data_IF_545556873242
#
_entry.id   IF_545556873242
#
_cell.length_a   1.000
_cell.length_b   1.000
_cell.length_c   1.000
_cell.angle_alpha   90.00
_cell.angle_beta   90.00
_cell.angle_gamma   90.00
#
_symmetry.space_group_name_H-M   'P 1'
#
loop_
_entity.id
_entity.type
_entity.pdbx_description
1 polymer ?
#
# COMPACT_ATOMS: atom_id res chain seq x y z
N UNK A 1 11.78 -10.73 -2.64
CA UNK A 1 13.58 -9.70 -1.59
C UNK A 1 13.20 -10.07 -0.55
N UNK A 2 14.06 -11.13 -0.04
CA UNK A 2 14.17 -11.65 1.42
C UNK A 2 14.71 -10.51 2.22
N UNK A 3 14.08 -9.45 2.94
CA UNK A 3 14.52 -8.32 3.32
C UNK A 3 15.60 -8.80 4.77
N UNK A 4 15.12 -9.08 5.61
CA UNK A 4 16.35 -10.36 6.73
C UNK A 4 16.03 -11.56 7.18
N UNK A 5 17.07 -12.48 7.72
CA UNK A 5 16.20 -13.73 8.15
C UNK A 5 16.39 -13.83 9.86
N UNK A 6 16.38 -12.16 10.92
CA UNK A 6 16.79 -12.00 12.07
C UNK A 6 15.63 -11.15 12.39
N UNK A 7 14.82 -11.53 13.39
CA UNK A 7 13.70 -11.42 13.97
C UNK A 7 14.09 -10.19 15.04
N UNK A 8 12.85 -9.19 15.22
CA UNK A 8 13.31 -7.78 15.59
C UNK A 8 13.72 -7.98 17.09
N UNK A 9 14.06 -7.32 18.01
CA UNK A 9 13.82 -7.23 19.35
C UNK A 9 12.98 -6.72 19.79
N UNK A 10 12.10 -7.42 21.13
CA UNK A 10 11.66 -6.78 22.04
C UNK A 10 11.47 -5.27 22.34
N UNK A 11 12.52 -4.66 22.12
CA UNK A 11 12.50 -3.26 22.27
C UNK A 11 11.94 -2.80 20.80
N UNK A 12 12.03 -2.63 20.05
CA UNK A 12 11.59 -2.19 18.65
C UNK A 12 10.36 -2.15 18.81
N UNK A 13 9.26 -3.04 19.70
CA UNK A 13 7.68 -3.25 19.67
C UNK A 13 7.66 -2.25 20.69
N UNK A 14 8.62 -1.62 21.73
CA UNK A 14 8.07 -0.68 22.42
C UNK A 14 8.39 0.58 22.54
N UNK A 15 9.51 0.83 22.13
CA UNK A 15 9.46 2.27 21.56
C UNK A 15 9.26 2.82 19.75
N UNK A 16 8.89 1.77 19.07
CA UNK A 16 8.90 1.44 17.58
C UNK A 16 9.30 2.40 16.66
N UNK A 17 8.12 3.74 16.79
CA UNK A 17 8.50 4.87 15.83
C UNK A 17 9.49 5.88 16.35
N UNK A 18 9.57 5.93 17.55
CA UNK A 18 10.57 6.93 18.06
C UNK A 18 11.88 6.08 18.38
N UNK A 19 12.17 5.06 17.70
CA UNK A 19 13.60 4.50 17.38
C UNK A 19 14.13 5.32 15.55
N UNK A 20 13.05 5.56 15.43
CA UNK A 20 13.26 6.31 13.79
C UNK A 20 13.13 7.88 14.06
N UNK A 21 13.03 8.16 15.15
CA UNK A 21 12.53 9.66 15.32
C UNK A 21 14.40 10.15 15.89
N UNK A 22 15.06 11.18 15.54
CA UNK A 22 15.76 12.43 16.71
C UNK A 22 15.39 11.91 17.82
N UNK A 23 16.34 11.84 18.90
CA UNK A 23 16.07 12.66 20.17
C UNK A 23 16.98 13.54 20.44
N UNK A 24 17.28 14.23 21.85
CA UNK A 24 18.40 15.34 22.35
C UNK A 24 19.71 14.25 22.07
N UNK A 25 19.89 13.20 22.24
CA UNK A 25 21.37 12.55 22.41
C UNK A 25 21.49 12.01 20.96
N UNK A 26 20.73 11.63 19.81
CA UNK A 26 21.02 11.85 18.53
C UNK A 26 21.07 13.00 17.51
N UNK A 27 20.88 14.04 17.97
CA UNK A 27 21.50 15.14 17.64
C UNK A 27 21.97 15.98 18.09
N UNK A 28 22.53 15.92 19.47
CA UNK A 28 23.55 16.18 19.49
C UNK A 28 25.35 15.14 18.95
N UNK A 29 24.60 14.02 18.79
CA UNK A 29 25.54 12.89 18.39
C UNK A 29 25.90 13.53 16.70
N UNK A 30 24.83 13.65 16.09
CA UNK A 30 24.62 14.26 14.97
C UNK A 30 25.32 15.24 14.57
N UNK A 31 25.42 16.22 15.37
CA UNK A 31 25.95 17.74 15.30
C UNK A 31 27.13 17.30 15.41
N UNK A 32 27.94 16.82 16.49
CA UNK A 32 29.60 16.38 16.66
C UNK A 32 30.37 15.48 15.66
N UNK A 33 28.97 14.42 15.50
CA UNK A 33 29.67 13.69 14.26
C UNK A 33 29.46 14.37 12.37
N UNK A 34 29.02 15.17 12.17
CA UNK A 34 28.40 15.93 11.43
C UNK A 34 29.21 16.03 10.18
N UNK A 35 30.61 15.89 9.60
CA UNK A 35 31.37 15.50 8.66
C UNK A 35 31.75 14.01 8.31
N UNK A 36 31.18 13.42 9.14
CA UNK A 36 31.60 11.97 8.76
C UNK A 36 30.25 11.21 8.39
N UNK A 37 28.78 11.80 9.27
CA UNK A 37 27.63 11.74 8.95
C UNK A 37 27.29 11.95 7.30
N UNK A 38 27.44 13.13 6.90
CA UNK A 38 27.84 13.51 5.26
C UNK A 38 27.88 12.57 4.86
N UNK A 39 29.55 12.14 5.08
CA UNK A 39 30.26 11.41 4.00
C UNK A 39 29.70 10.06 4.48
N UNK A 40 29.76 9.34 4.99
CA UNK A 40 28.56 8.19 4.95
C UNK A 40 27.27 8.22 4.39
N UNK A 41 26.63 9.68 4.27
CA UNK A 41 25.22 9.12 4.01
C UNK A 41 24.97 9.79 2.20
N UNK A 42 26.26 10.13 2.04
CA UNK A 42 26.38 10.47 0.19
C UNK A 42 26.01 8.94 -0.45
N UNK A 43 26.91 8.24 -0.07
CA UNK A 43 26.50 6.91 -0.85
C UNK A 43 25.31 5.86 -0.60
N UNK A 44 24.85 5.73 0.79
CA UNK A 44 23.77 4.96 1.17
C UNK A 44 22.31 5.64 1.00
N UNK A 45 22.22 7.40 0.73
CA UNK A 45 21.12 8.13 0.74
C UNK A 45 21.15 7.51 -1.22
N UNK A 46 22.17 7.39 -2.35
CA UNK A 46 22.15 7.11 -3.44
C UNK A 46 21.50 5.70 -3.74
N UNK A 47 22.08 4.81 -3.07
CA UNK A 47 21.86 3.38 -3.16
C UNK A 47 20.89 2.98 -2.79
N UNK A 48 19.92 3.71 -1.65
CA UNK A 48 18.69 4.09 -0.77
C UNK A 48 17.36 4.36 -2.29
N UNK A 49 17.84 5.07 -2.57
CA UNK A 49 17.37 6.08 -3.67
C UNK A 49 16.75 4.96 -4.83
N UNK A 50 18.10 4.61 -5.62
CA UNK A 50 18.50 3.13 -6.86
C UNK A 50 17.24 2.28 -6.30
N UNK A 51 17.09 2.05 -4.75
CA UNK A 51 16.65 0.66 -4.33
C UNK A 51 15.34 0.90 -4.67
N UNK A 52 14.53 1.87 -4.19
CA UNK A 52 13.37 2.42 -4.43
C UNK A 52 12.68 2.35 -5.60
N UNK A 53 13.59 2.70 -6.66
CA UNK A 53 12.85 2.40 -8.14
C UNK A 53 13.55 1.21 -9.34
N UNK A 54 14.50 0.45 -8.59
CA UNK A 54 14.74 -0.63 -9.24
C UNK A 54 14.22 -1.46 -9.04
N UNK A 55 13.19 -2.20 -10.02
CA UNK A 55 12.24 -3.34 -10.19
C UNK A 55 11.72 -3.74 -11.64
N UNK A 56 11.12 -4.24 -11.69
CA UNK A 56 10.78 -5.43 -13.04
C UNK A 56 9.20 -4.00 -13.14
N UNK A 57 8.99 -3.50 -14.23
CA UNK A 57 7.52 -2.82 -14.43
C UNK A 57 7.31 -3.07 -15.77
N UNK A 58 7.79 -3.81 -16.48
CA UNK A 58 7.11 -4.42 -17.96
C UNK A 58 8.19 -5.30 -18.65
N UNK A 59 7.52 -5.92 -19.53
CA UNK A 59 8.16 -7.02 -20.37
C UNK A 59 8.42 -8.47 -20.05
N UNK A 60 9.12 -8.93 -20.45
CA UNK A 60 8.56 -10.81 -20.27
C UNK A 60 9.12 -10.84 -18.57
N UNK A 61 8.54 -12.03 -17.62
CA UNK A 61 9.51 -12.49 -17.04
C UNK A 61 9.25 -14.18 -16.67
N UNK A 62 10.29 -14.69 -16.65
CA UNK A 62 10.28 -16.39 -16.21
C UNK A 62 9.96 -16.09 -14.22
N UNK A 63 8.80 -17.12 -14.11
CA UNK A 63 8.26 -18.06 -12.80
C UNK A 63 7.79 -19.22 -13.38
N UNK A 64 8.20 -20.25 -12.87
CA UNK A 64 7.89 -21.59 -11.96
C UNK A 64 8.24 -22.20 -13.66
N UNK A 65 9.55 -21.99 -14.12
CA UNK A 65 9.84 -22.64 -15.56
C UNK A 65 8.66 -21.85 -16.96
N UNK A 66 8.01 -20.56 -16.55
CA UNK A 66 6.88 -19.98 -18.05
C UNK A 66 7.81 -18.82 -18.28
N UNK A 67 7.82 -18.52 -19.34
CA UNK A 67 7.96 -17.14 -19.89
C UNK A 67 6.75 -16.34 -19.96
N UNK A 68 6.33 -15.29 -19.62
CA UNK A 68 5.11 -14.42 -20.01
C UNK A 68 5.40 -12.86 -19.59
N UNK A 69 4.28 -11.98 -20.04
CA UNK A 69 4.66 -10.69 -19.53
C UNK A 69 4.19 -10.26 -18.26
N UNK A 70 4.69 -9.25 -17.97
CA UNK A 70 4.90 -8.97 -16.57
C UNK A 70 3.41 -8.60 -15.57
N UNK A 71 2.96 -7.93 -16.81
CA UNK A 71 1.19 -7.06 -16.66
C UNK A 71 0.62 -7.79 -17.96
N UNK A 72 -0.34 -9.08 -17.40
CA UNK A 72 -0.80 -9.99 -17.68
C UNK A 72 -1.35 -10.88 -16.64
N UNK A 73 -2.96 -11.40 -16.96
CA UNK A 73 -3.08 -12.61 -16.78
C UNK A 73 -2.30 -13.94 -15.96
N UNK A 74 -1.57 -14.58 -16.56
CA UNK A 74 -0.46 -15.60 -16.59
C UNK A 74 0.51 -14.84 -15.15
N UNK A 75 0.58 -13.57 -15.17
CA UNK A 75 1.65 -13.22 -13.87
C UNK A 75 0.55 -13.46 -12.91
N UNK A 76 -0.93 -13.00 -12.67
CA UNK A 76 -1.74 -13.15 -11.83
C UNK A 76 -1.50 -14.31 -11.40
N UNK A 77 -2.30 -15.30 -12.56
CA UNK A 77 -2.00 -17.20 -11.96
C UNK A 77 -1.35 -17.56 -11.49
N UNK A 78 0.29 -17.28 -11.93
CA UNK A 78 1.69 -17.57 -11.11
C UNK A 78 1.79 -17.02 -9.46
N UNK A 79 1.28 -15.73 -9.56
CA UNK A 79 1.21 -15.46 -8.01
C UNK A 79 0.11 -15.96 -7.11
N UNK A 80 -1.08 -16.23 -7.53
CA UNK A 80 -1.44 -16.67 -7.01
C UNK A 80 -0.76 -19.06 -6.44
N UNK A 81 -0.69 -18.57 -7.82
CA UNK A 81 0.29 -20.50 -7.21
C UNK A 81 1.20 -20.15 -6.09
N UNK A 82 2.05 -19.50 -6.50
CA UNK A 82 2.94 -18.74 -5.79
C UNK A 82 2.40 -18.48 -4.33
N UNK A 83 1.94 -17.88 -4.28
CA UNK A 83 0.57 -17.46 -2.72
C UNK A 83 -0.15 -18.28 -2.15
N UNK A 84 -0.41 -19.84 -2.94
CA UNK A 84 -0.75 -20.95 -2.60
C UNK A 84 -2.38 -20.66 -2.56
N UNK A 85 -2.93 -19.50 -2.76
CA UNK A 85 -4.34 -18.79 -2.93
C UNK A 85 -4.90 -20.13 -4.21
N UNK A 86 -5.13 -20.26 -5.10
CA UNK A 86 -5.39 -21.00 -5.83
C UNK A 86 -5.90 -22.37 -5.40
N UNK A 87 -5.34 -23.07 -4.28
CA UNK A 87 -5.40 -24.29 -3.71
C UNK A 87 -6.62 -23.61 -2.62
N UNK A 88 -7.12 -22.28 -2.72
CA UNK A 88 -8.43 -21.71 -1.99
C UNK A 88 -9.26 -21.63 -2.52
N UNK A 89 -9.57 -21.57 -3.93
CA UNK A 89 -10.52 -21.73 -4.85
C UNK A 89 -10.79 -19.90 -5.37
N UNK A 90 -8.99 -19.49 -5.15
CA UNK A 90 -9.23 -17.93 -4.70
C UNK A 90 -8.18 -17.42 -6.29
N UNK A 91 -9.39 -17.27 -7.44
CA UNK A 91 -9.17 -16.79 -8.81
C UNK A 91 -10.04 -16.34 -9.48
N UNK A 92 -10.16 -15.33 -10.62
CA UNK A 92 -11.19 -15.25 -11.65
C UNK A 92 -10.74 -16.56 -12.59
N UNK A 93 -11.87 -16.76 -12.94
CA UNK A 93 -12.23 -18.22 -14.12
C UNK A 93 -12.54 -17.32 -15.00
N UNK A 94 -11.52 -18.01 -16.52
CA UNK A 94 -11.28 -17.81 -18.10
C UNK A 94 -13.03 -16.70 -18.26
N UNK A 95 -14.18 -17.25 -17.93
CA UNK A 95 -15.01 -16.28 -18.68
C UNK A 95 -15.13 -15.01 -18.05
N UNK A 96 -14.49 -15.06 -16.28
CA UNK A 96 -14.50 -13.33 -15.86
C UNK A 96 -13.48 -12.61 -16.05
N UNK A 97 -12.54 -13.65 -16.54
CA UNK A 97 -11.03 -12.86 -17.06
C UNK A 97 -11.21 -12.10 -18.48
N UNK A 98 -11.97 -12.96 -19.40
CA UNK A 98 -12.14 -12.57 -20.98
C UNK A 98 -13.32 -11.48 -20.73
N UNK A 99 -14.22 -11.60 -19.53
CA UNK A 99 -15.12 -10.17 -19.72
C UNK A 99 -13.87 -8.64 -19.23
N UNK A 100 -12.94 -8.83 -18.28
CA UNK A 100 -11.98 -7.93 -17.77
C UNK A 100 -12.29 -6.81 -18.94
N UNK A 101 -11.81 -5.69 -18.44
CA UNK A 101 -11.72 -4.89 -19.93
C UNK A 101 -10.63 -3.85 -19.19
N UNK A 102 -9.78 -3.80 -20.16
CA UNK A 102 -8.40 -3.00 -20.14
C UNK A 102 -8.38 -1.57 -20.58
N UNK A 103 -8.19 -0.43 -19.85
CA UNK A 103 -8.32 0.92 -20.26
C UNK A 103 -7.15 1.45 -20.22
N UNK A 104 -7.33 3.14 -20.29
CA UNK A 104 -5.93 3.56 -20.05
C UNK A 104 -6.86 5.17 -19.47
N UNK A 105 -6.45 5.42 -18.29
CA UNK A 105 -6.96 6.94 -17.51
C UNK A 105 -5.93 7.74 -17.86
N UNK A 106 -6.57 9.16 -17.68
CA UNK A 106 -5.69 9.93 -18.00
C UNK A 106 -5.38 11.26 -16.62
N UNK A 107 -4.54 11.27 -15.73
CA UNK A 107 -4.29 12.18 -14.56
C UNK A 107 -4.69 13.47 -15.17
N UNK A 108 -4.48 14.42 -14.17
CA UNK A 108 -4.46 15.91 -14.43
C UNK A 108 -3.62 16.38 -15.09
N UNK A 109 -2.38 15.83 -15.46
CA UNK A 109 -0.92 16.28 -16.04
C UNK A 109 -1.05 15.35 -18.03
N UNK A 110 -1.92 14.65 -17.83
CA UNK A 110 -2.38 14.04 -18.89
C UNK A 110 -1.49 12.92 -19.19
N UNK A 111 -0.75 12.38 -18.39
CA UNK A 111 -0.09 11.20 -18.12
C UNK A 111 -1.36 10.29 -17.88
N UNK A 112 -1.00 8.86 -18.47
CA UNK A 112 -1.46 7.62 -18.86
C UNK A 112 -2.14 6.75 -17.17
N UNK A 113 -2.41 6.28 -17.06
CA UNK A 113 -2.74 5.10 -15.80
C UNK A 113 -3.45 4.06 -16.44
N UNK A 114 -3.02 2.85 -16.90
CA UNK A 114 -2.95 1.62 -17.08
C UNK A 114 -4.09 0.83 -16.04
N UNK A 115 -5.35 0.60 -16.05
CA UNK A 115 -6.46 -0.18 -15.61
C UNK A 115 -7.28 -1.03 -15.77
N UNK A 116 -7.48 -1.86 -15.16
CA UNK A 116 -8.42 -3.11 -15.75
C UNK A 116 -9.96 -3.20 -14.49
N UNK A 117 -10.94 -3.49 -15.20
CA UNK A 117 -12.06 -3.26 -14.31
C UNK A 117 -12.65 -4.46 -14.99
N UNK A 118 -13.98 -5.00 -13.96
CA UNK A 118 -14.94 -6.16 -14.19
C UNK A 118 -16.47 -5.75 -13.66
N UNK A 119 -17.01 -5.38 -14.49
CA UNK A 119 -18.38 -5.19 -14.02
C UNK A 119 -19.23 -6.49 -13.48
N UNK A 120 -20.35 -6.20 -12.55
CA UNK A 120 -20.92 -7.28 -11.73
C UNK A 120 -22.57 -7.15 -12.50
N UNK A 121 -23.23 -7.52 -13.01
CA UNK A 121 -24.73 -7.42 -13.37
C UNK A 121 -25.29 -6.78 -12.47
N UNK A 122 -26.32 -5.10 -13.11
CA UNK A 122 -27.00 -4.62 -12.41
C UNK A 122 -26.26 -3.98 -10.98
N UNK A 123 -24.79 -4.05 -10.81
CA UNK A 123 -24.39 -3.31 -9.67
C UNK A 123 -23.83 -2.04 -9.74
N UNK A 124 -24.19 -1.41 -8.79
CA UNK A 124 -23.84 0.53 -8.61
C UNK A 124 -22.36 0.21 -7.41
N UNK A 125 -21.85 -0.82 -7.02
CA UNK A 125 -21.14 -0.79 -6.01
C UNK A 125 -19.69 -1.15 -6.40
N UNK A 126 -18.90 -0.62 -6.11
CA UNK A 126 -17.75 -0.44 -7.04
C UNK A 126 -16.56 -1.00 -5.49
N UNK A 127 -15.46 -1.67 -5.85
CA UNK A 127 -14.38 -1.74 -5.25
C UNK A 127 -12.70 -1.71 -5.97
N UNK A 128 -12.07 -0.33 -5.74
CA UNK A 128 -10.75 -0.18 -6.16
C UNK A 128 -9.58 -1.14 -5.28
N UNK A 129 -8.97 -1.54 -6.06
CA UNK A 129 -7.82 -2.22 -5.65
C UNK A 129 -6.50 -1.61 -6.06
N UNK A 130 -5.07 -1.24 -4.68
CA UNK A 130 -4.32 -1.01 -5.05
C UNK A 130 -3.23 -1.73 -5.08
N UNK A 131 -2.44 -1.88 -5.72
CA UNK A 131 -1.28 -2.94 -5.10
C UNK A 131 0.27 -2.46 -4.88
N UNK A 132 1.11 -3.24 -4.23
CA UNK A 132 2.26 -2.90 -3.68
C UNK A 132 3.30 -2.66 -4.51
N UNK A 133 4.30 -2.11 -3.55
CA UNK A 133 5.71 -1.96 -5.09
C UNK A 133 5.99 -3.06 -5.29
N UNK A 134 6.42 -3.19 -6.22
CA UNK A 134 6.79 -3.67 -7.46
C UNK A 134 6.29 -5.21 -7.95
N UNK A 135 4.95 -4.65 -7.57
CA UNK A 135 3.44 -5.20 -8.35
C UNK A 135 2.98 -4.54 -9.19
N UNK A 136 1.92 -5.34 -9.53
CA UNK A 136 0.76 -4.34 -10.88
C UNK A 136 -0.68 -4.83 -10.94
N UNK A 137 -0.83 -4.01 -11.43
CA UNK A 137 -2.66 -4.12 -11.59
C UNK A 137 -3.38 -5.38 -11.75
N UNK A 138 -2.89 -6.36 -12.45
CA UNK A 138 -3.05 -7.77 -12.29
C UNK A 138 -2.92 -8.34 -11.16
N UNK A 139 -1.78 -8.22 -10.52
CA UNK A 139 -1.91 -8.96 -9.44
C UNK A 139 -2.54 -8.47 -8.09
N UNK A 140 -3.11 -7.03 -8.23
CA UNK A 140 -4.08 -6.44 -7.02
C UNK A 140 -5.88 -6.89 -7.56
N UNK A 141 -5.29 -8.44 -8.01
CA UNK A 141 -6.84 -8.83 -8.42
C UNK A 141 -7.05 -9.75 -7.31
N UNK A 142 -6.40 -10.13 -6.81
CA UNK A 142 -6.33 -11.16 -5.67
C UNK A 142 -6.77 -9.97 -4.38
N UNK A 143 -6.91 -8.75 -4.33
CA UNK A 143 -7.35 -8.02 -3.18
C UNK A 143 -8.72 -7.94 -3.48
N UNK A 144 -9.32 -7.57 -4.97
CA UNK A 144 -10.55 -7.68 -5.13
C UNK A 144 -11.73 -8.72 -5.61
N UNK A 145 -11.00 -9.58 -5.52
CA UNK A 145 -11.54 -11.10 -5.88
C UNK A 145 -12.77 -11.38 -4.98
N UNK A 146 -12.67 -11.46 -3.58
CA UNK A 146 -13.71 -11.79 -2.74
C UNK A 146 -14.84 -10.61 -2.77
N UNK A 147 -14.91 -9.34 -3.29
CA UNK A 147 -15.81 -8.62 -3.82
C UNK A 147 -16.48 -8.75 -4.51
N UNK A 148 -15.73 -8.84 -5.85
CA UNK A 148 -16.72 -9.43 -6.96
C UNK A 148 -17.30 -10.62 -6.42
N UNK A 149 -17.34 -11.60 -6.15
CA UNK A 149 -17.98 -12.59 -5.75
C UNK A 149 -18.80 -12.32 -4.94
N UNK A 150 -19.48 -11.16 -4.24
CA UNK A 150 -20.03 -10.79 -3.35
C UNK A 150 -21.05 -9.55 -3.66
N UNK A 151 -20.84 -9.70 -5.78
CA UNK A 151 -21.28 -8.93 -6.30
C UNK A 151 -20.85 -7.33 -6.27
N UNK A 152 -19.97 -6.94 -6.01
CA UNK A 152 -19.49 -5.92 -6.70
C UNK A 152 -18.85 -5.39 -7.61
N UNK A 153 -18.82 -4.72 -8.47
CA UNK A 153 -17.91 -4.13 -9.27
C UNK A 153 -16.50 -4.00 -8.93
N UNK A 154 -15.07 -4.59 -9.65
CA UNK A 154 -14.11 -4.18 -9.15
C UNK A 154 -13.05 -3.48 -10.65
N UNK A 155 -12.18 -2.59 -9.97
CA UNK A 155 -11.15 -2.05 -10.41
C UNK A 155 -9.65 -2.02 -10.11
N UNK A 156 -9.00 -2.50 -10.61
CA UNK A 156 -7.83 -2.11 -10.60
C UNK A 156 -6.48 -1.25 -11.27
N UNK A 157 -5.73 -1.06 -10.49
CA UNK A 157 -4.97 0.01 -11.90
C UNK A 157 -3.13 -0.16 -11.55
N UNK A 158 -2.56 0.23 -12.30
CA UNK A 158 -1.14 0.28 -12.19
C UNK A 158 -0.67 1.67 -11.62
N UNK A 159 0.12 1.63 -10.70
CA UNK A 159 0.30 3.00 -9.76
C UNK A 159 1.16 3.69 -10.45
N UNK A 160 1.62 5.13 -10.29
CA UNK A 160 2.89 5.68 -11.17
C UNK A 160 4.03 4.74 -11.29
N UNK A 161 4.92 4.76 -12.06
CA UNK A 161 5.82 4.04 -12.69
C UNK A 161 6.00 2.36 -12.50
N UNK A 162 4.38 2.05 -12.60
CA UNK A 162 4.16 0.56 -12.96
C UNK A 162 3.51 -0.06 -13.75
N UNK A 163 3.68 -1.19 -14.28
CA UNK A 163 3.27 -1.79 -15.14
C UNK A 163 3.00 -0.86 -16.61
N UNK A 164 1.98 -0.72 -16.88
CA UNK A 164 1.66 0.09 -18.13
C UNK A 164 1.16 1.93 -18.13
N UNK A 165 1.08 2.13 -16.55
CA UNK A 165 1.42 3.51 -16.28
C UNK A 165 2.09 4.57 -15.91
N UNK A 166 2.26 5.69 -16.57
CA UNK A 166 3.52 6.77 -17.39
C UNK A 166 4.33 6.75 -15.93
N UNK A 167 5.48 7.60 -15.57
CA UNK A 167 5.91 7.83 -15.03
C UNK A 167 7.57 7.19 -14.72
N UNK A 168 8.53 8.10 -14.52
CA UNK A 168 9.79 8.43 -14.24
C UNK A 168 10.32 7.14 -12.69
N UNK A 169 9.95 7.55 -11.98
CA UNK A 169 9.87 7.05 -10.63
C UNK A 169 8.48 7.05 -9.73
N UNK A 170 8.69 5.56 -9.20
CA UNK A 170 7.72 5.48 -8.24
C UNK A 170 7.58 6.25 -7.25
N UNK A 171 6.44 6.73 -7.00
CA UNK A 171 5.83 7.74 -6.10
C UNK A 171 5.72 6.80 -4.79
N UNK A 172 6.01 5.97 -4.44
CA UNK A 172 6.24 5.25 -3.26
C UNK A 172 4.84 5.45 -2.21
N UNK A 173 4.22 5.80 -2.83
CA UNK A 173 2.10 5.71 -2.47
C UNK A 173 2.05 7.52 -2.11
N UNK A 174 2.82 8.33 -2.29
CA UNK A 174 2.35 9.44 -2.38
C UNK A 174 2.11 10.02 -3.89
N UNK A 175 2.89 10.26 -4.60
CA UNK A 175 2.52 10.23 -5.82
C UNK A 175 1.07 9.73 -6.96
N UNK A 176 1.08 8.61 -6.09
CA UNK A 176 -0.03 7.86 -6.76
C UNK A 176 -1.24 8.36 -6.21
N UNK A 177 -1.38 9.22 -5.09
CA UNK A 177 -2.99 9.66 -4.51
C UNK A 177 -3.43 10.76 -5.61
N UNK A 178 -2.86 10.76 -6.39
CA UNK A 178 -3.38 11.82 -7.72
C UNK A 178 -4.06 10.79 -8.76
N UNK A 179 -3.09 9.80 -9.23
CA UNK A 179 -3.60 8.77 -9.64
C UNK A 179 -4.96 7.73 -9.19
N UNK A 180 -4.79 7.78 -8.03
CA UNK A 180 -5.96 7.55 -7.21
C UNK A 180 -7.19 8.11 -7.41
N UNK A 181 -7.16 9.61 -7.24
CA UNK A 181 -8.26 10.64 -7.53
C UNK A 181 -8.53 10.56 -9.09
N UNK A 182 -7.94 10.44 -10.20
CA UNK A 182 -8.40 10.42 -11.45
C UNK A 182 -9.19 9.29 -11.66
N UNK A 183 -8.42 8.05 -11.35
CA UNK A 183 -9.64 6.67 -11.34
C UNK A 183 -10.57 6.87 -10.61
N UNK A 184 -11.25 6.99 -9.50
CA UNK A 184 -12.20 7.73 -8.66
C UNK A 184 -12.96 8.78 -9.61
N UNK A 185 -12.72 9.77 -10.02
CA UNK A 185 -13.01 10.45 -10.99
C UNK A 185 -13.75 10.48 -12.25
N UNK A 186 -12.90 9.45 -13.08
CA UNK A 186 -12.81 8.18 -14.43
C UNK A 186 -14.53 7.67 -13.78
N UNK A 187 -13.94 6.39 -12.96
CA UNK A 187 -15.13 5.94 -12.61
C UNK A 187 -16.59 6.41 -12.13
N UNK A 188 -16.67 7.55 -11.87
CA UNK A 188 -18.08 8.48 -11.54
C UNK A 188 -18.89 8.51 -12.59
N UNK A 189 -17.73 9.49 -14.02
CA UNK A 189 -17.82 9.95 -14.67
C UNK A 189 -18.19 9.25 -15.93
N UNK A 190 -17.95 7.67 -15.59
CA UNK A 190 -18.64 6.82 -17.05
C UNK A 190 -19.02 5.52 -16.49
N UNK A 191 -20.05 5.51 -14.67
CA UNK A 191 -20.84 4.80 -14.13
C UNK A 191 -21.77 5.30 -13.23
N UNK A 192 -22.40 4.61 -13.14
CA UNK A 192 -23.75 5.05 -12.22
C UNK A 192 -22.88 4.67 -10.92
N UNK A 193 -22.45 5.43 -10.13
CA UNK A 193 -21.89 4.61 -8.52
C UNK A 193 -22.74 5.31 -7.44
N UNK A 194 -22.68 4.37 -6.49
CA UNK A 194 -23.39 4.55 -5.12
C UNK A 194 -22.56 4.35 -3.70
N UNK A 195 -21.43 3.19 -4.31
CA UNK A 195 -20.43 2.95 -3.09
C UNK A 195 -19.33 2.72 -3.76
N UNK A 196 -18.26 2.97 -3.26
CA UNK A 196 -17.17 2.91 -3.26
C UNK A 196 -16.42 2.16 -1.85
N UNK A 197 -15.68 1.19 -2.11
CA UNK A 197 -14.47 0.72 -1.59
C UNK A 197 -13.60 0.92 -1.83
N UNK A 198 -12.17 0.83 -0.80
CA UNK A 198 -10.87 1.20 -1.14
C UNK A 198 -10.22 -0.18 -0.15
N UNK A 199 -9.58 -0.66 -1.16
CA UNK A 199 -8.63 -1.89 -0.53
C UNK A 199 -7.04 -1.75 -1.39
N UNK A 200 -6.36 -1.83 -0.63
CA UNK A 200 -4.80 -1.74 -0.98
C UNK A 200 -3.82 -2.28 0.31
N UNK A 201 -3.02 -3.12 -0.46
CA UNK A 201 -1.76 -3.70 0.36
C UNK A 201 -0.58 -3.28 0.21
N UNK A 202 0.37 -2.97 1.11
CA UNK A 202 1.73 -2.20 1.55
C UNK A 202 2.03 -0.56 0.80
N UNK A 203 1.72 -0.51 -0.66
CA UNK A 203 2.65 0.65 -0.95
C UNK A 203 0.59 1.36 -1.16
N UNK A 204 -0.18 0.51 -1.51
CA UNK A 204 -1.13 0.27 -1.77
C UNK A 204 -2.34 1.29 -0.66
N UNK A 205 -1.89 0.11 0.06
CA UNK A 205 -2.68 0.44 1.69
C UNK A 205 -2.05 1.91 2.13
N UNK A 206 -1.07 2.11 1.59
CA UNK A 206 -0.06 3.85 2.16
C UNK A 206 -1.18 4.74 1.00
N UNK A 207 -1.09 4.21 -0.27
CA UNK A 207 -1.64 5.34 -1.06
C UNK A 207 -2.75 5.82 -0.92
N UNK A 208 -4.02 4.89 -0.64
CA UNK A 208 -5.77 4.96 -0.56
C UNK A 208 -5.47 5.82 0.96
N UNK A 209 -4.84 5.57 2.16
CA UNK A 209 -4.96 6.22 3.49
C UNK A 209 -5.07 7.84 3.32
N UNK A 210 -3.63 7.96 2.34
CA UNK A 210 -3.48 9.11 2.33
C UNK A 210 -4.30 10.03 1.21
N UNK A 211 -4.76 9.23 0.17
CA UNK A 211 -5.79 10.20 -0.35
C UNK A 211 -6.61 10.38 0.48
N UNK A 212 -7.35 9.15 1.60
CA UNK A 212 -8.45 9.35 2.37
C UNK A 212 -8.21 11.13 3.03
N UNK A 213 -6.99 11.24 3.84
CA UNK A 213 -6.43 12.02 4.61
C UNK A 213 -6.31 13.05 3.79
N UNK A 214 -6.00 13.42 2.67
CA UNK A 214 -5.35 14.89 1.99
C UNK A 214 -7.14 15.04 1.37
N UNK A 215 -8.21 14.53 1.30
CA UNK A 215 -9.46 14.62 -0.06
C UNK A 215 -10.53 13.90 -0.11
N UNK A 216 -9.61 12.70 -0.05
CA UNK A 216 -10.78 11.67 0.02
C UNK A 216 -12.37 11.52 0.94
N UNK A 217 -11.88 12.15 2.31
CA UNK A 217 -12.36 11.99 3.49
C UNK A 217 -13.68 12.98 3.31
N UNK A 218 -13.67 13.71 1.79
CA UNK A 218 -14.69 14.21 1.40
C UNK A 218 -15.96 14.23 0.52
N UNK A 219 -15.71 12.43 -0.04
CA UNK A 219 -16.33 12.23 -0.93
C UNK A 219 -17.52 11.11 -0.31
N UNK A 220 -18.56 11.37 -0.46
CA UNK A 220 -19.83 10.97 0.23
C UNK A 220 -20.05 9.23 -0.46
N UNK A 221 -19.07 9.11 -1.57
CA UNK A 221 -19.57 7.93 -2.27
C UNK A 221 -18.54 6.57 -1.48
N UNK A 222 -17.25 6.71 -1.54
CA UNK A 222 -16.11 6.25 -0.37
C UNK A 222 -17.07 6.10 1.02
N UNK A 223 -16.92 4.42 1.11
CA UNK A 223 -18.09 4.09 2.21
C UNK A 223 -17.14 3.38 3.05
N UNK A 224 -16.03 2.70 3.00
CA UNK A 224 -14.78 2.05 3.41
C UNK A 224 -13.97 1.87 2.67
N UNK A 225 -12.72 1.55 3.41
CA UNK A 225 -11.16 1.49 3.21
C UNK A 225 -10.83 0.22 3.95
N UNK A 226 -10.26 -0.65 3.18
CA UNK A 226 -9.18 -1.65 3.60
C UNK A 226 -7.73 -1.43 3.46
N UNK A 227 -7.18 -1.70 4.51
CA UNK A 227 -5.76 -0.80 4.54
C UNK A 227 -4.77 -2.19 5.18
N UNK A 228 -3.68 -3.06 4.31
CA UNK A 228 -3.37 -4.27 4.55
C UNK A 228 -1.60 -3.75 4.76
N UNK A 229 -0.78 -3.84 5.75
CA UNK A 229 -0.01 -3.85 5.84
C UNK A 229 0.76 -2.02 5.69
N UNK A 230 0.06 -1.04 5.40
CA UNK A 230 0.43 -0.01 5.04
C UNK A 230 1.74 1.10 5.95
N UNK A 231 2.03 1.59 5.80
CA UNK A 231 2.99 2.36 6.64
C UNK A 231 2.43 3.95 7.03
N UNK A 232 2.38 4.23 8.03
CA UNK A 232 2.15 5.48 8.48
C UNK A 232 2.69 6.61 8.08
N UNK A 233 4.35 6.67 8.07
CA UNK A 233 5.14 7.60 8.09
C UNK A 233 6.18 7.50 6.61
N UNK A 234 6.55 8.03 5.76
CA UNK A 234 7.10 7.46 4.57
C UNK A 234 8.51 7.51 5.45
N UNK A 235 9.04 8.69 5.96
CA UNK A 235 10.52 9.00 6.69
C UNK A 235 10.76 8.00 7.28
N UNK A 236 10.11 7.41 8.39
CA UNK A 236 10.01 6.66 9.06
C UNK A 236 10.61 5.36 8.82
N UNK A 237 10.05 4.78 7.77
CA UNK A 237 9.82 3.75 6.75
C UNK A 237 11.02 3.73 6.13
N UNK A 238 11.59 4.86 5.40
CA UNK A 238 12.96 4.55 5.23
C UNK A 238 13.86 4.19 5.91
N UNK A 239 14.17 5.11 6.80
CA UNK A 239 14.75 4.87 8.29
C UNK A 239 15.57 3.60 8.39
N UNK A 240 14.11 2.83 8.53
CA UNK A 240 13.66 1.26 8.87
C UNK A 240 14.30 0.98 8.08
N UNK A 241 13.86 0.73 7.08
CA UNK A 241 14.15 0.10 5.86
C UNK A 241 15.71 0.01 5.40
N UNK A 242 16.46 1.26 5.51
CA UNK A 242 17.90 1.76 5.46
C UNK A 242 18.76 0.89 6.50
N UNK A 243 18.13 1.13 8.07
CA UNK A 243 18.38 0.65 9.03
C UNK A 243 18.68 -0.68 9.06
N UNK A 244 17.58 -1.48 8.12
CA UNK A 244 17.23 -3.19 8.31
C UNK A 244 18.44 -3.82 7.54
N UNK A 245 18.39 -3.38 5.85
CA UNK A 245 19.15 -2.77 4.97
C UNK A 245 20.61 -3.28 4.88
N UNK A 246 21.36 -2.24 5.44
CA UNK A 246 23.06 -1.84 5.47
C UNK A 246 22.85 -1.73 6.79
N UNK A 247 22.33 -2.66 7.92
CA UNK A 247 22.78 -3.18 8.92
C UNK A 247 23.60 -2.08 9.70
N UNK A 248 23.52 -0.37 10.00
CA UNK A 248 23.91 0.71 9.93
C UNK A 248 22.94 1.66 11.20
N UNK A 249 23.00 2.25 11.76
CA UNK A 249 22.24 3.12 12.36
C UNK A 249 21.88 4.22 11.38
N UNK A 250 20.39 4.38 11.66
CA UNK A 250 19.56 4.93 10.28
C UNK A 250 20.40 6.41 9.81
N UNK A 251 20.71 6.85 11.30
CA UNK A 251 21.22 8.82 11.33
C UNK A 251 22.32 8.72 11.14
N UNK A 252 23.30 7.86 10.99
CA UNK A 252 25.01 7.95 10.45
C UNK A 252 24.52 7.88 8.93
N UNK A 253 23.34 7.19 7.79
CA UNK A 253 23.61 7.21 6.83
C UNK A 253 22.70 7.79 5.96
N UNK A 254 21.36 8.43 6.32
CA UNK A 254 20.06 8.77 5.93
C UNK A 254 20.29 10.59 5.88
N UNK A 255 21.46 11.47 6.13
CA UNK A 255 21.10 12.34 6.22
C UNK A 255 21.16 13.17 4.23
N UNK A 256 21.03 13.49 4.06
CA UNK A 256 19.85 14.22 2.73
C UNK A 256 19.21 13.34 2.03
N UNK A 257 18.82 12.39 2.98
CA UNK A 257 17.47 11.55 2.05
C UNK A 257 16.39 12.37 1.78
N UNK A 258 15.66 13.24 2.53
CA UNK A 258 14.76 14.28 1.79
C UNK A 258 15.08 15.10 0.90
N UNK A 259 16.30 15.65 1.00
CA UNK A 259 16.88 16.60 -0.23
C UNK A 259 16.89 15.60 -1.24
N UNK A 260 17.36 14.82 -1.30
CA UNK A 260 17.35 13.66 -2.34
C UNK A 260 16.05 13.04 -2.87
N UNK A 261 15.01 13.06 -2.46
CA UNK A 261 13.96 12.59 -2.25
C UNK A 261 12.75 13.78 -3.07
N UNK A 262 13.52 15.32 -2.60
CA UNK A 262 12.67 16.05 -2.95
C UNK A 262 13.15 16.40 -4.27
N UNK A 263 14.25 16.49 -4.73
CA UNK A 263 14.81 16.68 -6.19
C UNK A 263 14.79 15.69 -6.80
N UNK A 264 14.18 14.42 -6.88
CA UNK A 264 13.49 13.94 -7.84
C UNK A 264 12.96 13.46 -8.02
N UNK A 265 11.69 13.53 -6.90
CA UNK A 265 10.81 13.29 -6.94
C UNK A 265 9.42 14.21 -6.55
N UNK A 266 9.82 15.75 -6.75
CA UNK A 266 9.57 16.62 -6.57
C UNK A 266 8.86 17.15 -5.06
N UNK A 267 8.53 16.04 -4.42
CA UNK A 267 7.58 16.31 -2.70
C UNK A 267 8.72 15.92 -1.45
N UNK A 268 8.44 16.97 -0.68
CA UNK A 268 9.09 16.19 0.85
C UNK A 268 8.74 15.18 1.42
N UNK A 269 9.63 14.39 1.56
CA UNK A 269 9.04 13.14 2.92
C UNK A 269 8.43 13.72 3.73
N UNK A 270 8.51 14.37 4.26
CA UNK A 270 7.56 14.71 5.88
C UNK A 270 6.46 15.02 5.53
N UNK A 271 5.91 15.65 4.10
CA UNK A 271 4.65 15.45 4.08
C UNK A 271 4.16 14.19 3.28
N UNK A 272 4.39 13.29 3.81
CA UNK A 272 3.57 11.98 3.93
C UNK A 272 3.75 11.09 5.87
N UNK A 273 2.53 11.96 6.27
CA UNK A 273 2.18 11.30 7.53
C UNK A 273 0.78 11.34 8.05
N UNK A 274 0.78 9.63 7.78
CA UNK A 274 -1.13 9.26 7.96
C UNK A 274 -1.44 9.77 9.68
N UNK A 275 -0.33 9.89 10.50
CA UNK A 275 -0.60 10.36 11.63
C UNK A 275 -1.43 11.64 11.92
N UNK A 276 -1.14 12.70 11.01
CA UNK A 276 -1.53 14.04 10.86
C UNK A 276 -2.91 14.12 10.48
N UNK A 277 -3.92 14.75 11.01
CA UNK A 277 -4.96 15.26 11.22
C UNK A 277 -6.08 13.81 11.39
N UNK A 278 -6.17 13.01 11.95
CA UNK A 278 -6.52 11.70 12.38
C UNK A 278 -8.48 11.92 12.09
N UNK A 279 -8.73 12.98 13.05
CA UNK A 279 -9.85 13.46 12.86
C UNK A 279 -10.57 13.61 11.54
N UNK A 280 -10.09 13.64 10.23
CA UNK A 280 -10.48 13.68 8.90
C UNK A 280 -11.05 12.49 8.42
N UNK A 281 -10.51 11.15 9.15
CA UNK A 281 -11.68 9.91 9.07
C UNK A 281 -12.41 9.29 9.81
N UNK A 282 -12.58 10.67 10.75
CA UNK A 282 -13.43 9.78 12.40
C UNK A 282 -15.09 9.12 11.74
N UNK A 283 -15.45 9.60 10.41
CA UNK A 283 -16.58 8.78 10.45
C UNK A 283 -16.00 7.67 8.88
N UNK A 284 -15.49 7.41 8.33
CA UNK A 284 -15.26 6.78 7.68
C UNK A 284 -14.47 5.04 8.30
N UNK A 285 -15.60 3.90 7.86
CA UNK A 285 -15.24 2.77 8.58
C UNK A 285 -13.59 2.24 8.04
N UNK A 286 -12.92 1.77 8.71
CA UNK A 286 -11.75 1.19 8.45
C UNK A 286 -11.26 -0.31 9.07
N UNK A 287 -10.64 -1.56 8.34
CA UNK A 287 -10.43 -2.65 8.71
C UNK A 287 -9.15 -2.31 8.02
N UNK A 288 -8.36 -2.74 9.26
CA UNK A 288 -6.49 -2.50 9.03
C UNK A 288 -5.86 -4.09 9.37
N UNK A 289 -5.37 -4.29 8.34
CA UNK A 289 -4.53 -6.00 8.77
C UNK A 289 -3.28 -5.99 8.56
N UNK A 290 -2.71 -6.27 9.31
CA UNK A 290 -1.13 -6.18 9.97
C UNK A 290 -0.79 -7.39 10.72
N UNK A 291 0.56 -7.73 10.08
CA UNK A 291 1.18 -9.48 10.23
C UNK A 291 2.47 -9.10 11.29
N UNK A 292 2.26 -9.38 12.21
CA UNK A 292 3.12 -9.21 13.80
C UNK A 292 4.80 -9.54 13.50
N UNK A 293 5.13 -9.95 12.60
CA UNK A 293 6.48 -10.33 12.03
C UNK A 293 6.78 -10.01 10.73
N UNK A 294 6.25 -8.59 10.45
CA UNK A 294 6.31 -8.09 9.12
C UNK A 294 7.72 -7.19 9.01
N UNK A 295 8.60 -7.93 8.54
CA UNK A 295 9.86 -7.27 8.49
C UNK A 295 10.11 -5.91 7.47
N UNK A 296 9.04 -5.47 6.22
CA UNK A 296 9.35 -4.34 5.68
C UNK A 296 8.94 -3.45 6.42
N UNK A 297 7.46 -3.62 6.84
CA UNK A 297 6.48 -2.21 6.95
C UNK A 297 6.43 -3.07 8.71
N UNK A 298 6.96 -2.69 9.56
CA UNK A 298 6.72 -2.53 11.10
C UNK A 298 5.58 -2.54 11.79
N UNK A 299 4.55 -3.59 12.27
CA UNK A 299 3.91 -4.08 12.81
C UNK A 299 3.27 -2.28 13.46
N UNK A 300 3.95 -1.65 14.29
CA UNK A 300 4.12 -0.30 15.16
C UNK A 300 3.53 0.61 14.02
N UNK A 301 3.75 1.01 12.90
CA UNK A 301 3.14 1.81 12.13
C UNK A 301 1.64 1.54 11.80
N UNK A 302 0.98 0.24 11.43
CA UNK A 302 -0.45 0.05 11.60
C UNK A 302 -1.08 0.84 12.62
N UNK A 303 -0.50 -0.09 14.03
CA UNK A 303 -1.00 0.12 15.01
C UNK A 303 -1.15 1.72 15.78
N UNK A 304 -0.42 2.33 15.61
CA UNK A 304 -0.49 3.78 15.65
C UNK A 304 -1.10 4.38 14.91
N UNK A 305 -1.20 4.52 13.53
CA UNK A 305 -2.14 4.70 12.66
C UNK A 305 -3.69 4.98 13.07
N UNK A 306 -3.63 3.21 13.47
CA UNK A 306 -5.51 2.86 14.27
C UNK A 306 -5.45 3.42 15.74
N UNK A 307 -4.54 3.36 16.43
CA UNK A 307 -5.04 4.26 17.61
C UNK A 307 -4.89 5.75 17.77
N UNK A 308 -4.60 6.36 16.79
CA UNK A 308 -4.75 7.81 16.37
C UNK A 308 -5.95 7.91 15.77
N UNK A 309 -6.53 7.33 15.17
CA UNK A 309 -7.89 7.13 14.49
C UNK A 309 -8.57 6.75 15.51
N UNK A 310 -8.98 6.10 16.28
CA UNK A 310 -9.47 5.43 16.99
C UNK A 310 -9.95 7.00 18.52
N UNK A 311 -9.23 7.45 18.70
CA UNK A 311 -9.63 8.37 19.14
C UNK A 311 -10.16 9.42 19.27
N UNK A 312 -10.79 9.60 17.77
CA UNK A 312 -11.84 10.54 17.11
C UNK A 312 -12.85 10.13 16.46
N UNK A 313 -13.03 8.63 16.11
CA UNK A 313 -14.21 8.35 15.78
C UNK A 313 -15.14 7.45 16.42
N UNK A 314 -16.57 7.43 15.82
CA UNK A 314 -17.68 6.95 17.24
C UNK A 314 -17.24 5.30 17.34
N UNK A 315 -17.63 4.84 18.13
CA UNK A 315 -17.08 3.48 18.85
C UNK A 315 -17.40 2.46 17.93
N UNK A 316 -16.49 1.56 17.62
CA UNK A 316 -16.57 0.39 17.15
C UNK A 316 -16.77 0.61 15.03
N UNK A 317 -16.40 1.80 15.11
CA UNK A 317 -16.38 1.55 13.76
C UNK A 317 -15.39 1.06 12.42
N UNK A 318 -13.63 1.38 13.16
CA UNK A 318 -12.47 0.65 12.48
C UNK A 318 -12.09 -0.37 13.44
N UNK A 319 -11.74 -1.45 12.77
CA UNK A 319 -10.50 -2.66 13.66
C UNK A 319 -9.22 -2.68 12.89
N UNK A 320 -8.30 -3.20 13.73
CA UNK A 320 -6.91 -3.61 13.41
C UNK A 320 -6.89 -5.11 13.94
N UNK A 321 -6.73 -6.14 12.91
CA UNK A 321 -6.66 -6.85 12.85
C UNK A 321 -5.12 -7.51 12.85
N UNK A 322 -4.47 -8.02 14.10
CA UNK A 322 -3.24 -8.57 14.16
C UNK A 322 -3.14 -9.72 14.05
N UNK A 323 -2.26 -10.38 12.76
CA UNK A 323 -1.85 -11.36 12.82
C UNK A 323 -0.70 -11.88 13.06
N UNK A 324 -0.79 -12.87 14.38
CA UNK A 324 0.25 -13.03 14.72
C UNK A 324 1.15 -14.38 13.90
N UNK A 325 2.24 -13.73 14.26
CA UNK A 325 3.67 -14.63 13.28
C UNK A 325 3.23 -14.59 11.55
N UNK A 326 2.92 -13.88 10.89
CA UNK A 326 2.72 -13.18 9.67
C UNK A 326 3.76 -12.15 9.22
N UNK A 327 4.28 -12.08 8.17
CA UNK A 327 5.21 -11.38 7.50
C UNK A 327 4.63 -10.78 6.36
N UNK A 328 5.68 -9.67 5.53
CA UNK A 328 5.03 -8.62 4.85
C UNK A 328 3.98 -9.32 3.52
N UNK A 329 2.85 -8.62 3.84
CA UNK A 329 1.66 -9.32 2.86
C UNK A 329 1.40 -10.14 2.67
N UNK A 330 1.14 -10.88 3.63
CA UNK A 330 1.09 -12.55 3.69
C UNK A 330 -0.43 -12.67 4.78
N UNK A 331 -0.90 -11.52 5.12
CA UNK A 331 -2.06 -11.96 5.64
C UNK A 331 -3.26 -12.68 4.96
N UNK A 332 -3.47 -12.28 3.33
CA UNK A 332 -4.40 -12.85 2.56
C UNK A 332 -4.25 -14.38 2.13
N UNK A 333 -2.83 -14.38 2.34
CA UNK A 333 -2.18 -16.35 2.24
C UNK A 333 -2.44 -16.97 3.39
N UNK A 334 -1.34 -16.82 3.64
CA UNK A 334 -1.16 -17.66 5.43
C UNK A 334 -2.02 -17.18 6.21
N UNK A 335 -2.82 -15.96 6.26
CA UNK A 335 -3.79 -15.46 7.25
C UNK A 335 -5.27 -16.26 6.55
N UNK A 336 -5.53 -16.52 5.59
CA UNK A 336 -6.77 -16.38 4.96
C UNK A 336 -8.16 -16.57 5.64
N UNK A 337 -7.77 -17.35 6.54
CA UNK A 337 -9.47 -17.77 7.47
C UNK A 337 -9.44 -16.19 7.85
N UNK A 338 -8.30 -15.94 8.87
CA UNK A 338 -8.78 -14.94 9.64
C UNK A 338 -9.06 -13.58 8.72
N UNK A 339 -8.51 -13.31 7.87
CA UNK A 339 -8.60 -12.26 6.70
C UNK A 339 -10.09 -12.11 6.50
N UNK A 340 -10.58 -13.33 5.64
CA UNK A 340 -11.49 -13.46 4.92
C UNK A 340 -12.71 -12.86 6.25
N UNK A 341 -12.85 -14.13 7.05
CA UNK A 341 -13.88 -13.58 8.01
C UNK A 341 -13.80 -12.01 8.78
N UNK A 342 -12.62 -11.45 8.95
CA UNK A 342 -12.74 -10.34 9.22
C UNK A 342 -13.28 -9.16 8.34
N UNK A 343 -13.28 -9.74 6.85
CA UNK A 343 -13.98 -8.99 5.58
C UNK A 343 -15.30 -9.10 5.83
N UNK A 344 -15.85 -10.78 5.58
CA UNK A 344 -17.21 -10.72 6.36
C UNK A 344 -17.93 -10.30 7.15
N UNK A 345 -17.14 -9.54 8.56
CA UNK A 345 -17.71 -9.00 9.72
C UNK A 345 -18.05 -7.78 9.47
N UNK A 346 -16.72 -7.16 9.03
CA UNK A 346 -16.73 -5.79 8.59
C UNK A 346 -18.05 -4.98 7.37
N UNK A 347 -17.49 -6.27 6.56
CA UNK A 347 -18.48 -5.78 5.71
C UNK A 347 -20.38 -5.92 5.68
N UNK A 348 -20.96 -6.79 6.80
CA UNK A 348 -21.83 -6.98 7.58
C UNK A 348 -22.07 -5.84 8.61
N UNK A 349 -21.05 -5.27 8.90
CA UNK A 349 -21.85 -4.49 9.46
C UNK A 349 -21.87 -2.97 9.13
N UNK A 350 -21.05 -2.54 7.92
CA UNK A 350 -21.49 -1.48 6.91
C UNK A 350 -22.47 -1.69 5.87
N UNK A 351 -23.40 -2.96 5.65
CA UNK A 351 -24.45 -2.86 5.00
C UNK A 351 -25.94 -2.88 5.88
N UNK A 352 -25.83 -3.34 7.33
CA UNK A 352 -26.70 -2.74 8.53
C UNK A 352 -26.97 -1.41 8.54
N UNK A 353 -25.63 -0.45 8.40
CA UNK A 353 -26.06 1.02 8.39
C UNK A 353 -26.05 1.95 7.37
N UNK A 354 -26.47 1.25 6.44
CA UNK A 354 -26.95 2.13 4.61
C UNK A 354 -28.27 1.53 4.86
#
# INVERSE_FOLDING_TARGET
MKVVTKKPSKKIIIDGYRQFCFNWWRTLLTVLLFPIIIFCSKKYVRDFFNFTQTYQRTGMMTMNSKNFDFNSFEAYHQDLIAKELKQLNFCFNTIEETQMQTITILNQQQESISALYLQYPHSQKWVIGLHGWTENKYLALRQVYYFYQQGYNVLTFDSIAHGLSAGKYSGIGYLNVQNLSAVIAWLINNFTVNAIGLIGNSMGAACLTKYLLDQGYQNPLVKWAISDCGFSNLLVQFRYVMEYRYQRCWWLISFGLRKKFKQELGFNLRHYNLLKHPKRLKNLPMLIFHGTNDDFVPYFMSKEFYLQKITSEPLGQSQLVSLLNLGHVEAISKGHKSYLAAIKTFLAQQERKQ
#
